data_IF_619747777110
#
_entry.id   IF_619747777110
#
_cell.length_a   1.000
_cell.length_b   1.000
_cell.length_c   1.000
_cell.angle_alpha   90.00
_cell.angle_beta   90.00
_cell.angle_gamma   90.00
#
_symmetry.space_group_name_H-M   'P 1'
#
loop_
_entity.id
_entity.type
_entity.pdbx_description
1 polymer ?
#
# COMPACT_ATOMS: atom_id res chain seq x y z
N UNK A 1 -30.30 -2.36 -38.44
CA UNK A 1 -29.99 -1.33 -37.75
C UNK A 1 -30.69 -1.78 -36.51
N UNK A 2 -30.41 -1.91 -35.14
CA UNK A 2 -30.61 -3.19 -34.27
C UNK A 2 -31.61 -1.57 -33.58
N UNK A 3 -32.23 -0.86 -33.71
CA UNK A 3 -33.15 -0.10 -32.94
C UNK A 3 -34.53 -0.36 -33.29
N UNK A 4 -35.29 -0.73 -32.06
CA UNK A 4 -36.58 -0.78 -32.10
C UNK A 4 -37.21 0.36 -32.56
N UNK A 5 -37.35 1.87 -32.51
CA UNK A 5 -37.63 2.58 -33.16
C UNK A 5 -36.75 3.01 -33.92
N UNK A 6 -37.36 4.27 -35.33
CA UNK A 6 -36.72 4.99 -36.10
C UNK A 6 -36.70 6.22 -35.52
N UNK A 7 -35.26 7.15 -36.37
CA UNK A 7 -35.50 8.67 -35.66
C UNK A 7 -36.42 9.31 -35.76
N UNK A 8 -37.95 9.21 -36.20
CA UNK A 8 -39.11 9.59 -35.93
C UNK A 8 -39.71 8.98 -35.00
N UNK A 9 -39.73 7.98 -34.07
CA UNK A 9 -39.87 7.52 -33.14
C UNK A 9 -41.23 6.76 -33.40
N UNK A 10 -41.67 6.66 -34.87
CA UNK A 10 -41.88 5.05 -35.53
C UNK A 10 -40.92 4.02 -34.86
N UNK A 11 -42.14 2.78 -35.44
CA UNK A 11 -41.30 1.26 -35.04
C UNK A 11 -40.54 0.86 -36.72
N UNK A 12 -39.51 0.52 -36.66
CA UNK A 12 -38.73 0.17 -37.46
C UNK A 12 -39.25 -1.13 -38.12
N UNK A 13 -39.55 -1.55 -38.99
CA UNK A 13 -40.28 -2.50 -39.87
C UNK A 13 -39.82 -3.31 -39.87
N UNK A 14 -37.97 -3.18 -40.06
CA UNK A 14 -36.89 -4.06 -40.34
C UNK A 14 -36.02 -4.91 -39.14
N UNK A 15 -37.02 -4.13 -38.30
CA UNK A 15 -36.73 -4.82 -36.46
C UNK A 15 -37.04 -5.76 -36.60
N UNK A 16 -36.15 -7.00 -35.99
CA UNK A 16 -36.40 -8.71 -35.11
C UNK A 16 -35.86 -8.44 -34.18
N UNK A 17 -36.73 -8.73 -33.40
CA UNK A 17 -36.49 -9.35 -31.95
C UNK A 17 -35.73 -10.45 -31.90
N UNK A 18 -34.11 -10.62 -31.05
CA UNK A 18 -33.10 -11.26 -30.99
C UNK A 18 -32.61 -11.62 -29.94
N UNK A 19 -32.06 -12.64 -28.97
CA UNK A 19 -31.26 -12.65 -27.94
C UNK A 19 -30.17 -11.07 -28.14
N UNK A 20 -30.03 -10.56 -27.31
CA UNK A 20 -29.23 -9.38 -26.37
C UNK A 20 -28.52 -9.93 -25.70
N UNK A 21 -26.87 -10.02 -25.75
CA UNK A 21 -26.36 -9.83 -24.36
C UNK A 21 -25.17 -8.95 -24.56
N UNK A 22 -25.13 -8.19 -23.58
CA UNK A 22 -23.83 -7.44 -23.09
C UNK A 22 -22.95 -8.12 -22.08
N UNK A 23 -21.77 -8.96 -22.87
CA UNK A 23 -20.73 -9.38 -21.45
C UNK A 23 -20.02 -8.03 -21.21
N UNK A 24 -20.58 -8.06 -19.88
CA UNK A 24 -19.77 -6.60 -19.32
C UNK A 24 -18.47 -7.41 -18.77
N UNK A 25 -17.14 -7.12 -19.10
CA UNK A 25 -15.82 -7.82 -18.21
C UNK A 25 -15.70 -7.30 -16.96
N UNK A 26 -16.03 -5.69 -16.61
CA UNK A 26 -15.84 -4.93 -15.24
C UNK A 26 -16.77 -3.81 -15.98
N UNK A 27 -17.02 -3.36 -14.73
CA UNK A 27 -17.42 -1.71 -14.45
C UNK A 27 -16.98 -1.15 -13.14
N UNK A 28 -16.40 0.06 -13.52
CA UNK A 28 -15.54 1.20 -12.45
C UNK A 28 -16.11 2.33 -12.10
N UNK A 29 -15.81 3.06 -11.25
CA UNK A 29 -16.12 4.98 -11.50
C UNK A 29 -14.77 5.14 -11.97
N UNK A 30 -15.26 5.99 -12.92
CA UNK A 30 -14.68 7.40 -13.88
C UNK A 30 -13.28 8.48 -12.31
N UNK A 31 -12.01 7.47 -13.16
CA UNK A 31 -11.12 8.10 -12.20
C UNK A 31 -10.08 9.25 -13.15
N UNK A 32 -10.48 10.23 -12.88
CA UNK A 32 -9.60 11.34 -13.85
C UNK A 32 -7.65 10.79 -13.70
N UNK A 33 -7.04 10.96 -15.28
CA UNK A 33 -5.59 11.08 -14.84
C UNK A 33 -5.52 12.19 -14.20
N UNK A 34 -4.02 12.06 -13.82
CA UNK A 34 -3.31 11.03 -13.50
C UNK A 34 -3.84 10.40 -12.19
N UNK A 35 -4.04 8.78 -12.27
CA UNK A 35 -4.63 8.13 -10.78
C UNK A 35 -3.82 8.28 -9.60
N UNK A 36 -4.47 8.91 -8.69
CA UNK A 36 -3.99 8.92 -7.25
C UNK A 36 -4.58 8.21 -6.46
N UNK A 37 -3.81 7.43 -5.32
CA UNK A 37 -4.47 6.62 -4.52
C UNK A 37 -5.73 7.16 -4.02
N UNK A 38 -7.03 6.56 -3.27
CA UNK A 38 -8.06 7.25 -2.60
C UNK A 38 -8.10 6.57 -1.40
N UNK A 39 -7.40 5.77 -1.48
CA UNK A 39 -7.09 5.43 0.13
C UNK A 39 -5.64 5.23 0.42
N UNK A 40 -5.29 5.38 1.79
CA UNK A 40 -4.04 5.35 2.28
C UNK A 40 -4.17 5.23 3.56
N UNK A 41 -3.63 3.14 3.63
CA UNK A 41 -3.15 2.67 4.87
C UNK A 41 -2.44 2.78 5.47
N UNK A 42 -2.43 2.90 6.53
CA UNK A 42 -1.28 2.97 7.62
C UNK A 42 -1.08 1.49 8.71
N UNK A 43 -0.69 0.90 7.39
CA UNK A 43 -0.21 -0.69 8.21
C UNK A 43 0.81 -1.01 9.21
N UNK A 44 1.79 -1.84 9.10
CA UNK A 44 2.79 -2.07 9.98
C UNK A 44 4.24 -3.06 8.99
N UNK A 45 5.48 -2.45 9.05
CA UNK A 45 6.40 -3.28 8.74
C UNK A 45 6.51 -4.83 9.50
N UNK A 46 6.78 -5.95 8.84
CA UNK A 46 6.86 -7.17 9.61
C UNK A 46 5.43 -7.90 9.71
N UNK A 47 4.27 -7.66 8.63
CA UNK A 47 3.39 -8.41 9.03
C UNK A 47 3.60 -9.42 8.01
N UNK A 48 4.11 -9.58 6.86
CA UNK A 48 4.06 -11.37 6.40
C UNK A 48 5.53 -11.74 6.86
N UNK A 49 6.01 -11.43 8.09
CA UNK A 49 7.54 -12.27 8.96
C UNK A 49 6.84 -12.99 9.42
N UNK A 50 5.49 -13.01 10.29
CA UNK A 50 5.50 -14.37 11.25
C UNK A 50 5.19 -15.58 10.62
N UNK A 51 5.14 -15.22 9.27
CA UNK A 51 4.72 -16.92 8.43
C UNK A 51 5.91 -16.82 6.96
N UNK A 52 6.95 -16.18 7.39
CA UNK A 52 8.00 -15.97 6.37
C UNK A 52 8.62 -18.06 6.57
N UNK A 53 8.84 -18.16 5.28
CA UNK A 53 9.73 -19.90 5.87
C UNK A 53 11.22 -19.08 6.12
N UNK A 54 12.04 -20.01 6.72
CA UNK A 54 13.55 -19.49 6.80
C UNK A 54 13.87 -18.64 7.84
N UNK A 55 12.74 -17.57 8.56
CA UNK A 55 13.34 -16.39 8.76
C UNK A 55 13.28 -16.66 10.43
N UNK A 56 14.73 -15.92 11.00
CA UNK A 56 14.94 -16.72 12.41
C UNK A 56 13.86 -15.41 13.34
N UNK A 57 12.92 -16.34 13.77
CA UNK A 57 12.09 -15.27 14.74
C UNK A 57 12.92 -14.52 15.74
N UNK A 58 13.78 -15.43 16.79
CA UNK A 58 14.59 -14.85 17.71
C UNK A 58 15.78 -13.33 17.89
N UNK A 59 15.60 -12.77 16.50
CA UNK A 59 16.07 -11.83 15.68
C UNK A 59 15.40 -10.88 15.50
N UNK A 60 14.27 -10.97 15.29
CA UNK A 60 13.05 -10.16 14.88
C UNK A 60 12.53 -9.45 15.95
N UNK A 61 11.54 -7.93 15.36
CA UNK A 61 11.01 -7.13 16.52
C UNK A 61 10.03 -8.27 17.56
N UNK A 62 9.72 -7.20 18.92
CA UNK A 62 9.25 -7.81 19.41
C UNK A 62 7.25 -8.14 18.94
N UNK A 63 7.01 -7.36 18.18
CA UNK A 63 5.84 -7.46 17.18
C UNK A 63 5.69 -8.24 16.48
N UNK A 64 6.92 -8.73 15.62
CA UNK A 64 6.45 -9.92 15.12
C UNK A 64 7.07 -11.80 15.72
N UNK A 65 7.34 -11.52 16.76
CA UNK A 65 8.34 -12.67 17.63
C UNK A 65 6.85 -13.06 18.61
N UNK A 66 5.96 -11.81 19.25
CA UNK A 66 5.02 -12.41 19.83
C UNK A 66 3.50 -11.80 19.17
N UNK A 67 3.48 -12.51 17.72
CA UNK A 67 2.15 -11.86 17.05
C UNK A 67 0.90 -12.72 17.78
N UNK A 68 1.53 -13.72 18.09
CA UNK A 68 0.02 -14.61 18.87
C UNK A 68 -0.04 -14.23 20.20
N UNK A 69 0.90 -13.98 20.97
CA UNK A 69 0.37 -13.46 22.11
C UNK A 69 -0.36 -11.71 22.01
N UNK A 70 0.23 -10.89 21.36
CA UNK A 70 -0.49 -9.65 20.88
C UNK A 70 -1.72 -9.69 19.87
N UNK A 71 -2.19 -11.13 19.93
CA UNK A 71 -3.52 -11.36 19.30
C UNK A 71 -3.62 -11.29 17.98
N UNK A 72 -2.76 -11.89 17.65
CA UNK A 72 -2.66 -11.85 15.95
C UNK A 72 -2.63 -10.24 15.20
N UNK A 73 -1.74 -9.42 15.91
CA UNK A 73 -2.31 -7.79 15.10
C UNK A 73 -1.12 -7.55 13.93
N UNK A 74 -0.54 -8.03 13.34
CA UNK A 74 0.30 -8.61 12.59
C UNK A 74 -0.77 -9.30 11.04
N UNK A 75 -0.81 -10.61 11.53
CA UNK A 75 -2.13 -11.05 10.83
C UNK A 75 -2.91 -10.08 10.17
N UNK A 76 -4.29 -9.45 11.30
CA UNK A 76 -5.24 -8.69 10.88
C UNK A 76 -4.47 -7.43 10.26
N UNK A 77 -3.60 -7.05 10.41
CA UNK A 77 -3.16 -6.13 9.28
C UNK A 77 -2.97 -6.48 7.95
N UNK A 78 -2.21 -7.39 7.75
CA UNK A 78 -1.86 -8.40 6.62
C UNK A 78 -3.40 -8.48 5.37
N UNK A 79 -4.42 -8.74 6.91
CA UNK A 79 -5.91 -9.33 5.97
C UNK A 79 -6.07 -7.90 5.51
N UNK A 80 -5.93 -6.82 6.18
CA UNK A 80 -6.88 -5.60 6.01
C UNK A 80 -6.63 -4.97 4.36
N UNK A 81 -4.52 -5.04 4.32
CA UNK A 81 -4.41 -5.32 3.42
C UNK A 81 -4.73 -5.48 2.55
N UNK A 82 -5.23 -7.30 2.69
CA UNK A 82 -5.57 -7.78 1.32
C UNK A 82 -6.51 -7.24 0.81
N UNK A 83 -7.32 -7.07 1.54
CA UNK A 83 -9.23 -6.37 1.49
C UNK A 83 -9.03 -5.00 0.36
N UNK A 84 -7.70 -4.47 0.81
CA UNK A 84 -7.78 -2.57 0.51
C UNK A 84 -7.34 -2.94 -1.41
N UNK A 85 -6.36 -4.34 -1.61
CA UNK A 85 -5.68 -4.73 -2.86
C UNK A 85 -6.82 -5.54 -3.55
N UNK A 86 -8.00 -6.07 -2.93
CA UNK A 86 -8.78 -6.87 -3.73
C UNK A 86 -10.04 -5.82 -3.95
N UNK A 87 -10.19 -4.83 -3.16
CA UNK A 87 -11.05 -3.85 -3.52
C UNK A 87 -10.96 -3.37 -4.70
N UNK A 88 -9.90 -3.50 -5.26
CA UNK A 88 -9.55 -2.39 -6.92
C UNK A 88 -9.66 -1.10 -7.18
N UNK A 89 -9.42 -0.19 -5.61
CA UNK A 89 -9.70 0.93 -5.47
C UNK A 89 -8.10 1.28 -5.19
N UNK A 90 -8.00 2.84 -5.79
CA UNK A 90 -6.36 3.12 -6.01
C UNK A 90 -6.26 3.25 -4.38
N UNK A 91 -4.71 2.56 -4.31
CA UNK A 91 -4.30 2.87 -2.68
C UNK A 91 -3.03 2.96 -2.80
N UNK A 92 -2.38 3.18 -1.45
CA UNK A 92 -1.09 3.26 -1.14
C UNK A 92 -1.38 2.63 0.30
N UNK A 93 -0.09 1.34 0.34
CA UNK A 93 0.04 0.83 2.00
C UNK A 93 1.34 1.59 2.69
N UNK A 94 1.16 2.24 4.01
CA UNK A 94 2.26 2.59 4.33
C UNK A 94 2.48 1.83 5.80
N UNK A 95 4.07 1.00 5.42
CA UNK A 95 4.25 0.05 6.64
C UNK A 95 5.45 0.35 7.30
N UNK A 96 4.99 1.39 8.82
CA UNK A 96 5.93 1.89 9.39
C UNK A 96 7.18 0.73 9.76
N UNK A 97 7.98 0.99 10.15
CA UNK A 97 8.33 0.51 10.82
C UNK A 97 8.68 1.32 12.70
N UNK A 98 9.62 0.89 14.05
CA UNK A 98 8.67 1.11 15.01
C UNK A 98 8.70 2.45 15.18
N UNK A 99 7.25 3.25 15.90
CA UNK A 99 6.83 4.56 15.54
C UNK A 99 7.40 5.32 16.94
N UNK A 100 7.99 6.17 16.57
CA UNK A 100 8.62 7.28 17.83
C UNK A 100 7.45 8.92 18.16
N UNK A 101 7.93 9.74 19.42
CA UNK A 101 7.46 10.51 19.05
C UNK A 101 8.67 11.45 18.88
N UNK A 102 9.68 11.13 18.26
CA UNK A 102 10.66 12.11 17.57
C UNK A 102 10.47 13.23 16.70
N UNK A 103 10.50 14.22 16.01
CA UNK A 103 10.09 14.80 15.37
C UNK A 103 10.44 14.30 14.26
N UNK A 104 9.77 14.92 13.12
CA UNK A 104 9.80 14.56 11.40
C UNK A 104 10.98 15.64 11.33
N UNK A 105 12.10 14.84 10.20
CA UNK A 105 13.37 15.44 9.19
C UNK A 105 14.59 14.52 9.36
N UNK A 106 14.24 13.76 10.14
CA UNK A 106 15.62 12.53 9.36
C UNK A 106 15.26 12.00 8.04
N UNK A 107 16.27 11.69 7.75
CA UNK A 107 16.74 11.11 6.22
C UNK A 107 15.54 9.74 6.14
N UNK A 108 15.62 9.42 5.00
CA UNK A 108 14.48 7.74 4.95
C UNK A 108 15.04 6.67 4.37
N UNK A 109 14.74 5.92 4.52
CA UNK A 109 14.85 4.24 3.49
C UNK A 109 13.33 4.05 3.17
N UNK A 110 13.26 3.87 2.36
CA UNK A 110 11.93 3.25 1.86
C UNK A 110 12.14 1.57 1.16
N UNK A 111 11.63 1.03 1.40
CA UNK A 111 11.84 -0.20 0.80
C UNK A 111 10.51 -1.22 0.69
N UNK A 112 10.58 -2.55 0.07
CA UNK A 112 9.47 -3.40 -0.29
C UNK A 112 10.02 -4.98 0.03
N UNK A 113 8.91 -5.35 0.33
CA UNK A 113 9.18 -6.72 0.21
C UNK A 113 9.11 -7.34 1.74
N UNK A 114 9.04 -6.72 2.59
CA UNK A 114 9.07 -6.71 4.25
C UNK A 114 10.32 -6.86 5.08
N UNK A 115 11.30 -6.48 4.57
CA UNK A 115 12.73 -6.72 4.98
C UNK A 115 13.36 -5.50 6.04
N UNK A 116 12.96 -4.33 6.23
CA UNK A 116 13.89 -3.66 7.03
C UNK A 116 13.47 -3.59 8.29
N UNK A 117 13.93 -3.35 9.71
CA UNK A 117 13.90 -2.73 10.64
C UNK A 117 14.59 -1.60 11.05
N UNK A 118 13.95 -0.71 11.99
CA UNK A 118 14.28 0.19 12.46
C UNK A 118 12.82 1.34 13.10
N UNK A 119 12.81 2.28 13.19
CA UNK A 119 12.47 3.41 14.04
C UNK A 119 11.82 4.62 12.71
N UNK A 120 10.60 4.83 13.15
CA UNK A 120 10.50 6.35 12.36
C UNK A 120 8.99 7.38 12.98
N UNK A 121 9.74 8.78 12.98
CA UNK A 121 8.52 10.02 13.65
C UNK A 121 7.44 9.15 13.26
N UNK A 122 6.08 9.24 14.20
CA UNK A 122 4.54 9.59 13.74
C UNK A 122 4.86 10.69 12.76
N UNK A 123 4.72 11.68 12.99
CA UNK A 123 4.96 12.65 12.23
C UNK A 123 5.51 12.73 11.20
N UNK A 124 6.43 12.21 10.67
CA UNK A 124 6.80 11.82 9.23
C UNK A 124 5.99 10.90 8.67
N UNK A 125 5.15 9.72 9.57
CA UNK A 125 4.58 9.15 8.73
C UNK A 125 3.38 9.69 8.24
N UNK A 126 2.47 10.97 9.30
CA UNK A 126 1.54 11.49 9.07
C UNK A 126 1.72 12.79 7.44
N UNK A 127 3.21 12.90 7.62
CA UNK A 127 3.59 13.82 5.98
C UNK A 127 3.30 12.89 5.02
N UNK A 128 3.76 11.50 4.92
CA UNK A 128 4.26 10.30 3.64
C UNK A 128 2.45 10.00 3.69
N UNK A 129 1.72 10.36 4.21
CA UNK A 129 0.26 9.75 4.18
C UNK A 129 -0.51 10.86 3.16
N UNK A 130 -0.06 11.73 3.98
CA UNK A 130 -0.62 13.25 2.93
C UNK A 130 0.25 13.05 1.29
N UNK A 131 1.57 13.54 1.53
CA UNK A 131 2.15 13.19 0.04
C UNK A 131 1.87 12.26 -1.02
N UNK A 132 1.41 11.08 -0.13
CA UNK A 132 1.01 9.59 -1.12
C UNK A 132 -0.56 10.17 -1.50
N UNK A 133 -1.46 10.45 -0.94
CA UNK A 133 -2.55 11.02 -1.79
C UNK A 133 -2.48 11.61 -2.60
N UNK A 134 -1.54 12.73 -2.49
CA UNK A 134 -1.66 13.66 -4.18
C UNK A 134 -0.33 13.26 -4.80
N UNK A 135 -0.10 12.01 -4.79
CA UNK A 135 1.54 11.19 -5.41
C UNK A 135 1.11 10.11 -6.37
N UNK A 136 0.77 10.41 -7.74
CA UNK A 136 0.25 9.08 -8.77
C UNK A 136 1.61 8.40 -8.89
N UNK A 137 2.70 8.40 -8.46
CA UNK A 137 3.67 7.65 -7.95
C UNK A 137 3.56 6.50 -6.80
N UNK A 138 2.88 7.09 -5.72
CA UNK A 138 2.59 6.14 -4.66
C UNK A 138 1.54 5.60 -5.54
N UNK A 139 0.30 5.53 -6.20
CA UNK A 139 -0.86 4.49 -6.94
C UNK A 139 -0.26 2.95 -6.61
N UNK A 140 -1.02 2.42 -5.81
CA UNK A 140 -0.88 0.56 -6.08
C UNK A 140 0.25 0.55 -5.53
N UNK A 141 0.92 1.41 -4.74
CA UNK A 141 2.34 0.80 -4.15
C UNK A 141 1.93 0.03 -2.30
N UNK A 142 2.94 -1.16 -2.14
CA UNK A 142 3.17 -1.54 -0.88
C UNK A 142 4.53 -0.78 -0.46
N UNK A 143 5.33 -0.28 0.42
CA UNK A 143 6.36 0.01 0.87
C UNK A 143 6.18 -0.10 2.31
N UNK A 144 7.35 -0.19 2.56
CA UNK A 144 7.89 -0.14 4.51
C UNK A 144 8.85 1.19 4.06
N UNK A 145 8.79 1.90 5.65
CA UNK A 145 9.91 3.03 5.98
C UNK A 145 10.53 3.12 7.26
N UNK A 146 11.29 3.68 7.29
CA UNK A 146 12.38 4.08 8.06
C UNK A 146 12.84 5.20 8.19
N UNK A 147 13.23 5.54 9.27
CA UNK A 147 14.51 6.77 9.65
C UNK A 147 16.02 6.00 9.38
N UNK A 148 17.06 6.97 8.87
CA UNK A 148 18.33 6.41 9.00
C UNK A 148 19.06 6.26 9.94
N UNK A 149 18.31 6.94 11.33
CA UNK A 149 18.50 7.33 12.47
C UNK A 149 18.48 5.72 13.39
N UNK A 150 19.59 5.73 13.77
CA UNK A 150 19.46 4.05 14.77
C UNK A 150 18.43 3.76 15.70
N UNK A 151 17.67 3.11 16.47
CA UNK A 151 17.23 2.90 17.71
C UNK A 151 17.68 3.47 18.41
N UNK A 152 19.13 3.18 19.00
CA UNK A 152 19.63 3.67 20.42
C UNK A 152 19.67 4.95 19.89
N UNK A 153 19.66 5.48 19.41
CA UNK A 153 19.90 7.38 19.06
C UNK A 153 18.82 8.05 18.81
N UNK A 154 18.25 9.19 19.91
CA UNK A 154 17.27 9.99 19.56
C UNK A 154 17.40 11.00 18.30
N UNK A 155 16.78 11.12 17.69
CA UNK A 155 16.74 12.09 16.07
C UNK A 155 16.46 13.67 17.00
N UNK A 156 16.79 14.51 16.91
CA UNK A 156 16.78 16.14 17.28
C UNK A 156 16.35 17.20 16.25
N UNK A 157 16.33 18.09 16.30
CA UNK A 157 15.94 19.41 15.19
C UNK A 157 17.04 19.90 15.89
N UNK A 158 17.80 20.61 15.14
CA UNK A 158 18.08 22.06 15.34
C UNK A 158 17.41 22.84 14.90
N UNK A 159 16.90 23.88 15.94
CA UNK A 159 16.43 25.33 15.15
C UNK A 159 16.53 26.49 14.57
N UNK A 160 18.02 26.32 14.43
CA UNK A 160 18.86 27.36 13.82
C UNK A 160 19.24 26.28 12.24
N UNK A 161 19.16 25.42 11.96
CA UNK A 161 19.27 24.70 10.72
C UNK A 161 18.19 23.82 10.90
N UNK A 162 16.93 24.19 10.22
CA UNK A 162 16.08 22.85 10.52
C UNK A 162 16.17 22.34 9.18
N UNK A 163 15.59 20.50 9.22
CA UNK A 163 15.87 19.55 7.82
C UNK A 163 15.11 20.06 7.01
N UNK A 164 15.45 20.40 5.56
CA UNK A 164 14.40 20.59 4.21
C UNK A 164 13.24 19.80 4.22
N UNK A 165 12.71 20.47 3.39
CA UNK A 165 11.46 19.93 2.89
C UNK A 165 11.71 18.45 2.21
N UNK A 166 10.83 18.02 2.54
CA UNK A 166 11.24 16.34 1.79
C UNK A 166 10.36 16.48 0.84
N UNK A 167 11.16 16.23 -0.92
CA UNK A 167 10.23 15.80 -1.61
C UNK A 167 9.93 14.04 -1.60
N UNK A 168 8.56 13.90 -1.11
CA UNK A 168 8.37 12.40 -1.54
C UNK A 168 8.41 11.68 -2.65
N UNK A 169 7.96 12.54 -3.83
CA UNK A 169 7.90 11.73 -4.49
C UNK A 169 9.10 10.75 -5.15
N UNK A 170 10.36 11.37 -5.36
CA UNK A 170 11.46 11.00 -5.16
C UNK A 170 11.49 9.29 -4.42
N UNK A 171 11.24 9.35 -3.58
CA UNK A 171 11.03 8.16 -3.03
C UNK A 171 9.74 7.09 -3.69
N UNK A 172 9.08 7.52 -3.59
CA UNK A 172 7.99 6.77 -4.45
C UNK A 172 8.22 6.23 -5.79
N UNK A 173 9.17 7.14 -6.25
CA UNK A 173 9.49 6.66 -8.20
C UNK A 173 10.00 5.30 -8.51
N UNK A 174 10.90 5.25 -7.00
CA UNK A 174 11.68 3.76 -7.34
C UNK A 174 11.03 2.81 -6.46
N UNK A 175 9.65 2.56 -6.47
CA UNK A 175 9.25 1.44 -5.78
C UNK A 175 8.10 0.95 -6.67
N UNK A 176 8.50 -0.30 -6.97
CA UNK A 176 7.65 -1.37 -7.74
C UNK A 176 6.33 -1.55 -7.56
N UNK A 177 5.84 -1.80 -9.04
CA UNK A 177 4.61 -2.60 -8.58
C UNK A 177 4.10 -3.94 -8.33
N UNK A 178 3.73 -4.42 -7.19
CA UNK A 178 3.02 -5.68 -6.71
C UNK A 178 4.17 -6.24 -5.98
N UNK A 179 5.20 -5.58 -5.34
CA UNK A 179 6.09 -6.19 -4.09
C UNK A 179 5.07 -5.94 -3.37
N UNK A 180 4.78 -6.68 -2.40
CA UNK A 180 4.22 -6.87 -0.78
C UNK A 180 5.13 -7.73 -0.04
N UNK A 181 6.02 -8.67 -0.35
CA UNK A 181 6.51 -9.84 0.68
C UNK A 181 5.93 -10.91 0.69
N UNK A 182 4.70 -11.00 0.21
CA UNK A 182 3.78 -12.52 -0.09
C UNK A 182 4.51 -13.32 -0.96
N UNK A 183 5.29 -12.76 -1.48
CA UNK A 183 6.12 -13.84 -2.53
C UNK A 183 7.12 -14.69 -2.34
N UNK A 184 7.46 -14.92 -0.90
CA UNK A 184 8.02 -15.17 -0.26
C UNK A 184 7.54 -16.22 0.84
N UNK A 185 6.50 -16.24 0.97
CA UNK A 185 5.03 -17.35 1.85
C UNK A 185 4.60 -18.09 0.76
N UNK A 186 4.85 -17.98 -0.63
CA UNK A 186 4.60 -19.16 -1.74
C UNK A 186 5.15 -19.87 -2.33
N UNK A 187 6.84 -19.30 -1.67
CA UNK A 187 8.02 -20.23 -2.44
C UNK A 187 7.83 -21.34 -1.78
N UNK A 188 6.92 -22.10 -1.03
CA UNK A 188 7.00 -23.40 -0.15
C UNK A 188 6.39 -24.08 -1.16
N UNK A 189 7.26 -24.99 -1.94
CA UNK A 189 6.34 -26.07 -2.26
C UNK A 189 5.54 -26.52 -1.45
N UNK A 190 3.83 -26.85 -1.96
CA UNK A 190 2.88 -27.44 -1.15
C UNK A 190 3.75 -28.81 -1.12
N UNK A 191 3.90 -29.45 -0.02
CA UNK A 191 3.68 -30.78 0.55
C UNK A 191 3.09 -31.78 -0.42
N UNK A 192 3.09 -32.41 -1.85
CA UNK A 192 2.24 -33.44 -2.35
C UNK A 192 3.26 -34.76 -1.54
#
# INVERSE_FOLDING_TARGET
>A
MFSKFEYDGKLNPTFAEGAFQLPVSSIRAYIKDPKTPRFVHVSSAGVTRPERPGLDLSKQPPAVRLNKELGFILSFKLKGEDLIRESGMPFAIVRPCALTEEPAGADLIFDQGDNITGKISREEIARICVAALESPYACDKTFEVKSVIPFSEPFTVDPENPPKEKDYNAYFKNLKDGITGKELLEKSPAAV
#
